data_IF_489418804592
#
_entry.id   IF_489418804592
#
_cell.length_a   1.000
_cell.length_b   1.000
_cell.length_c   1.000
_cell.angle_alpha   90.00
_cell.angle_beta   90.00
_cell.angle_gamma   90.00
#
_symmetry.space_group_name_H-M   'P 1'
#
loop_
_entity.id
_entity.type
_entity.pdbx_description
1 polymer ?
#
# COMPACT_ATOMS: atom_id res chain seq x y z
N UNK A 1 33.40 -7.51 -11.04
CA UNK A 1 32.48 -7.44 -9.93
C UNK A 1 32.85 -8.58 -9.23
N UNK A 2 33.05 -7.92 -7.97
CA UNK A 2 33.31 -8.75 -6.28
C UNK A 2 31.74 -9.25 -6.57
N UNK A 3 31.88 -10.72 -5.90
CA UNK A 3 30.54 -10.94 -5.40
C UNK A 3 30.33 -10.48 -4.42
N UNK A 4 28.82 -9.88 -4.12
CA UNK A 4 28.27 -8.51 -3.14
C UNK A 4 27.83 -9.78 -2.12
N UNK A 5 29.05 -10.38 -1.28
CA UNK A 5 29.15 -11.01 0.67
C UNK A 5 29.11 -9.76 1.44
N UNK A 6 27.93 -9.71 1.96
CA UNK A 6 27.62 -8.72 3.07
C UNK A 6 28.30 -9.67 4.05
N UNK A 7 28.71 -8.76 5.22
CA UNK A 7 29.19 -9.27 6.17
C UNK A 7 28.25 -9.53 7.60
N UNK A 8 28.47 -10.61 8.13
CA UNK A 8 27.49 -10.39 9.44
C UNK A 8 27.51 -9.19 10.25
N UNK A 9 28.12 -8.16 10.99
CA UNK A 9 28.35 -6.60 10.71
C UNK A 9 27.29 -6.11 10.34
N UNK A 10 27.62 -6.07 8.95
CA UNK A 10 27.23 -5.04 7.84
C UNK A 10 25.40 -5.58 8.06
N UNK A 11 25.17 -6.90 8.15
CA UNK A 11 23.78 -7.69 7.89
C UNK A 11 23.28 -6.47 9.39
N UNK A 12 23.89 -6.42 10.86
CA UNK A 12 23.28 -6.18 11.45
C UNK A 12 23.11 -4.72 12.06
N UNK A 13 23.86 -4.00 10.98
CA UNK A 13 23.61 -2.82 10.55
C UNK A 13 22.44 -2.06 9.95
N UNK A 14 22.56 -2.96 8.95
CA UNK A 14 21.00 -2.67 8.43
C UNK A 14 19.60 -2.46 9.18
N UNK A 15 19.60 -1.30 9.03
CA UNK A 15 18.18 -0.90 9.84
C UNK A 15 17.04 -1.43 8.90
N UNK A 16 16.39 -2.33 9.55
CA UNK A 16 15.07 -2.67 9.27
C UNK A 16 13.63 -1.69 9.52
N UNK A 17 13.02 -1.24 8.36
CA UNK A 17 11.59 -0.77 8.86
C UNK A 17 10.65 -1.15 9.49
N UNK A 18 10.07 -1.06 10.14
CA UNK A 18 8.88 -1.91 11.13
C UNK A 18 7.91 -1.46 10.19
N UNK A 19 6.89 -2.31 9.95
CA UNK A 19 5.80 -2.48 9.53
C UNK A 19 4.55 -2.95 10.34
N UNK A 20 3.78 -1.81 10.96
CA UNK A 20 2.88 -2.08 11.88
C UNK A 20 1.43 -1.92 10.99
N UNK A 21 0.65 -2.74 11.45
CA UNK A 21 -1.03 -2.64 10.73
C UNK A 21 -1.94 -2.07 12.64
N UNK A 22 -2.71 -1.33 12.19
CA UNK A 22 -3.86 -0.50 13.30
C UNK A 22 -5.17 -0.65 12.88
N UNK A 23 -5.75 -1.52 14.12
CA UNK A 23 -7.60 -1.73 13.58
C UNK A 23 -7.93 -1.52 14.47
N UNK A 24 -9.44 -0.98 14.47
CA UNK A 24 -10.38 -0.47 15.33
C UNK A 24 -12.01 -0.22 14.54
N UNK A 25 -12.72 0.23 15.32
CA UNK A 25 -13.65 0.53 14.77
C UNK A 25 -13.49 2.10 14.09
N UNK A 26 -14.49 2.55 13.46
CA UNK A 26 -14.57 4.25 13.35
C UNK A 26 -14.60 4.95 14.15
N UNK A 27 -14.10 5.85 14.41
CA UNK A 27 -14.31 7.14 15.71
C UNK A 27 -13.58 6.92 16.90
N UNK A 28 -12.74 5.51 16.55
CA UNK A 28 -11.78 4.92 17.83
C UNK A 28 -10.31 5.53 18.02
N UNK A 29 -10.02 6.63 17.37
CA UNK A 29 -8.91 7.49 17.31
C UNK A 29 -7.87 6.99 16.78
N UNK A 30 -7.97 6.24 15.43
CA UNK A 30 -6.56 5.39 14.87
C UNK A 30 -6.18 6.49 13.94
N UNK A 31 -6.70 7.48 13.68
CA UNK A 31 -6.08 9.02 12.65
C UNK A 31 -5.41 9.42 13.24
N UNK A 32 -5.93 9.74 14.51
CA UNK A 32 -5.76 10.46 16.10
C UNK A 32 -4.63 10.24 16.67
N UNK A 33 -3.69 8.95 16.23
CA UNK A 33 -2.21 8.37 16.40
C UNK A 33 -1.21 9.34 16.23
N UNK A 34 -1.92 10.28 14.98
CA UNK A 34 -0.51 10.88 14.14
C UNK A 34 -0.23 12.07 14.50
N UNK A 35 -1.07 12.71 15.95
CA UNK A 35 -0.97 13.49 17.07
C UNK A 35 0.29 13.06 18.36
N UNK A 36 0.53 11.48 18.29
CA UNK A 36 1.88 10.86 19.01
C UNK A 36 3.18 10.67 18.74
N UNK A 37 3.34 11.02 16.89
CA UNK A 37 4.04 11.04 15.91
C UNK A 37 4.65 12.34 15.93
N UNK A 38 6.41 12.38 15.55
CA UNK A 38 6.67 13.51 15.17
C UNK A 38 6.78 14.01 13.55
N UNK A 39 5.96 15.32 14.02
CA UNK A 39 4.88 15.48 12.09
C UNK A 39 6.13 16.19 11.50
N UNK A 40 6.90 16.44 12.01
CA UNK A 40 8.50 17.23 11.13
C UNK A 40 9.09 15.74 10.27
N UNK A 41 8.91 14.85 10.74
CA UNK A 41 9.48 13.41 10.28
C UNK A 41 8.71 12.28 10.32
N UNK A 42 7.40 12.47 9.23
CA UNK A 42 5.97 11.51 9.00
C UNK A 42 5.81 12.25 8.32
N UNK A 43 5.37 11.24 6.93
CA UNK A 43 4.82 11.82 6.02
C UNK A 43 3.32 10.83 6.56
N UNK A 44 2.37 11.90 6.24
CA UNK A 44 0.93 11.27 5.97
C UNK A 44 0.04 10.92 4.75
N UNK A 45 -0.08 9.50 3.96
CA UNK A 45 -0.66 9.29 3.16
C UNK A 45 -2.17 9.23 3.71
N UNK A 46 -3.21 10.44 3.12
CA UNK A 46 -4.71 10.49 3.59
C UNK A 46 -5.57 9.88 2.53
N UNK A 47 -5.64 8.85 2.30
CA UNK A 47 -6.87 8.08 1.16
C UNK A 47 -8.01 8.35 1.76
N UNK A 48 -8.74 8.99 2.75
CA UNK A 48 -10.17 8.77 3.44
C UNK A 48 -10.63 10.74 2.97
N UNK A 49 -9.87 11.71 2.74
CA UNK A 49 -10.22 12.78 2.95
C UNK A 49 -10.83 12.92 3.83
N UNK A 50 -10.35 13.07 5.23
CA UNK A 50 -10.70 13.26 6.75
C UNK A 50 -10.22 14.02 7.51
N UNK A 51 -10.10 15.31 7.01
CA UNK A 51 -9.13 15.98 8.00
C UNK A 51 -9.84 16.18 9.56
N UNK A 52 -11.35 15.88 9.93
CA UNK A 52 -11.03 16.35 11.19
C UNK A 52 -10.40 15.91 12.51
N UNK A 53 -9.75 14.52 12.29
CA UNK A 53 -8.94 14.18 13.42
C UNK A 53 -7.51 14.35 13.33
N UNK A 54 -7.05 15.43 12.33
CA UNK A 54 -6.07 15.76 12.58
C UNK A 54 -5.87 17.40 12.00
N UNK A 55 -6.84 17.84 11.80
CA UNK A 55 -7.30 19.55 11.75
C UNK A 55 -6.39 20.57 12.39
N UNK A 56 -5.78 21.49 12.04
CA UNK A 56 -4.37 21.65 12.96
C UNK A 56 -3.31 21.15 13.43
N UNK A 57 -2.73 20.14 12.96
CA UNK A 57 -2.09 19.29 12.92
C UNK A 57 -0.52 19.56 12.15
N UNK A 58 0.42 20.13 11.50
CA UNK A 58 0.88 20.37 10.77
C UNK A 58 1.90 19.32 10.38
N UNK A 59 1.62 18.34 9.46
CA UNK A 59 2.46 17.15 8.74
C UNK A 59 1.78 17.59 7.45
N UNK A 60 3.02 16.84 6.99
CA UNK A 60 3.23 16.78 5.46
C UNK A 60 2.09 15.64 4.83
N UNK A 61 1.26 16.05 3.73
CA UNK A 61 0.60 14.78 3.49
C UNK A 61 0.29 14.42 2.09
N UNK A 62 -0.16 13.62 1.48
CA UNK A 62 -0.34 13.12 0.27
C UNK A 62 -1.72 12.61 0.64
N UNK A 63 -2.68 13.13 -0.79
CA UNK A 63 -3.98 12.36 -1.03
C UNK A 63 -4.30 11.89 -2.31
N UNK A 64 -3.55 10.31 -2.49
CA UNK A 64 -3.95 9.63 -3.17
C UNK A 64 -5.87 9.33 -3.74
N UNK A 65 -6.13 9.21 -4.69
CA UNK A 65 -7.74 9.34 -4.91
C UNK A 65 -7.68 8.13 -5.80
N UNK A 66 -6.88 7.41 -6.32
CA UNK A 66 -7.00 6.18 -7.12
C UNK A 66 -6.09 5.01 -7.21
N UNK A 67 -6.53 3.52 -7.85
CA UNK A 67 -5.15 2.98 -7.60
C UNK A 67 -3.80 3.30 -8.18
N UNK A 68 -3.89 3.89 -8.98
CA UNK A 68 -2.60 4.25 -10.16
C UNK A 68 -1.71 5.11 -9.36
N UNK A 69 -2.02 6.14 -8.68
CA UNK A 69 -1.94 7.26 -7.76
C UNK A 69 -0.80 6.71 -6.36
N UNK A 70 -1.89 5.32 -6.00
CA UNK A 70 -1.71 4.66 -4.70
C UNK A 70 0.15 3.84 -5.44
N UNK A 71 -0.10 3.23 -5.96
CA UNK A 71 0.99 2.70 -7.05
C UNK A 71 2.34 4.04 -7.01
N UNK A 72 1.91 4.74 -7.58
CA UNK A 72 2.79 5.83 -7.98
C UNK A 72 3.79 5.92 -6.86
N UNK A 73 2.88 6.63 -5.72
CA UNK A 73 3.32 6.72 -4.31
C UNK A 73 4.33 6.13 -3.89
N UNK A 74 3.31 4.27 -3.89
CA UNK A 74 4.70 3.64 -3.40
C UNK A 74 5.67 2.77 -3.81
N UNK A 75 5.97 3.17 -5.20
CA UNK A 75 7.15 2.91 -6.16
C UNK A 75 8.30 3.97 -5.83
N UNK A 76 7.17 5.29 -5.45
CA UNK A 76 8.19 6.74 -5.26
C UNK A 76 8.72 6.41 -4.14
N UNK A 77 8.56 5.60 -2.97
CA UNK A 77 8.67 5.92 -1.18
C UNK A 77 9.78 4.97 -1.05
N UNK A 78 9.16 3.63 -2.25
CA UNK A 78 9.71 2.55 -1.64
C UNK A 78 10.91 1.90 -2.66
N UNK A 79 11.05 2.93 -3.69
CA UNK A 79 11.72 2.08 -5.12
C UNK A 79 11.07 1.64 -6.01
N UNK A 80 12.46 1.29 -6.90
CA UNK A 80 11.89 0.54 -8.02
C UNK A 80 12.33 -1.06 -7.60
N UNK A 81 11.75 -2.28 -8.30
CA UNK A 81 11.77 -3.50 -7.88
C UNK A 81 12.79 -3.82 -9.47
N UNK A 82 13.88 -4.56 -9.16
CA UNK A 82 14.94 -4.55 -10.18
C UNK A 82 14.60 -5.56 -10.82
N UNK A 83 13.58 -6.80 -9.89
CA UNK A 83 13.33 -7.94 -10.90
C UNK A 83 12.36 -8.04 -11.73
N UNK A 84 11.45 -6.55 -12.00
CA UNK A 84 10.46 -6.65 -12.83
C UNK A 84 10.55 -5.96 -14.15
N UNK A 85 10.19 -6.27 -14.92
CA UNK A 85 10.17 -6.04 -16.66
C UNK A 85 9.53 -4.70 -16.40
N UNK A 86 10.19 -3.65 -17.41
CA UNK A 86 9.46 -2.40 -18.18
C UNK A 86 7.92 -2.31 -17.79
N UNK A 87 7.60 -3.23 -18.67
CA UNK A 87 5.93 -3.00 -18.46
C UNK A 87 5.09 -3.60 -17.55
N UNK A 88 5.83 -3.71 -16.61
CA UNK A 88 5.14 -4.50 -15.21
C UNK A 88 5.45 -2.98 -13.81
N UNK A 89 4.43 -2.80 -13.12
CA UNK A 89 4.08 -1.90 -12.19
C UNK A 89 5.20 -2.15 -11.32
N UNK A 90 5.31 -1.01 -10.78
CA UNK A 90 7.24 -1.03 -9.49
C UNK A 90 8.07 -1.29 -10.23
N UNK A 91 8.01 -1.27 -11.82
CA UNK A 91 9.73 -1.85 -12.81
C UNK A 91 10.72 -0.17 -12.24
N UNK A 92 11.74 -0.63 -12.59
CA UNK A 92 12.75 0.84 -12.98
C UNK A 92 12.25 1.86 -14.04
N UNK A 93 11.43 1.70 -15.11
CA UNK A 93 11.09 2.47 -15.96
C UNK A 93 9.51 3.04 -15.10
N UNK A 94 8.76 2.05 -14.31
CA UNK A 94 7.86 3.33 -13.73
C UNK A 94 8.30 3.95 -12.62
N UNK A 95 9.73 3.67 -12.43
CA UNK A 95 10.04 4.62 -10.80
C UNK A 95 10.42 5.73 -11.69
N UNK A 96 10.90 5.69 -13.00
CA UNK A 96 11.79 6.84 -13.46
C UNK A 96 10.70 7.38 -14.63
N UNK A 97 9.04 7.22 -14.53
CA UNK A 97 8.09 7.58 -15.03
C UNK A 97 7.33 8.63 -13.70
N UNK A 98 7.66 8.29 -12.66
CA UNK A 98 6.93 8.52 -11.61
C UNK A 98 7.88 9.69 -11.04
N UNK A 99 9.42 9.29 -10.95
CA UNK A 99 10.46 10.94 -10.79
C UNK A 99 10.61 11.60 -11.51
N UNK A 100 9.77 11.53 -13.26
CA UNK A 100 9.72 12.74 -14.20
C UNK A 100 8.55 13.61 -13.56
N UNK A 101 7.23 12.72 -12.85
CA UNK A 101 6.27 13.49 -12.32
C UNK A 101 6.59 14.20 -11.38
N UNK A 102 6.66 13.57 -10.23
CA UNK A 102 7.04 14.45 -8.98
C UNK A 102 8.40 15.29 -8.23
N UNK A 103 9.44 14.67 -9.07
CA UNK A 103 10.79 15.04 -9.19
C UNK A 103 11.83 14.12 -8.16
N UNK A 104 12.44 14.69 -7.61
CA UNK A 104 13.85 13.94 -6.55
C UNK A 104 13.25 13.38 -5.68
N UNK A 105 13.45 11.76 -5.82
CA UNK A 105 13.04 10.98 -4.55
C UNK A 105 13.62 11.28 -3.34
N UNK A 106 15.02 11.71 -3.09
CA UNK A 106 15.55 12.53 -2.55
C UNK A 106 14.95 13.60 -1.52
N UNK A 107 13.44 13.69 -1.35
CA UNK A 107 12.55 14.48 -0.55
C UNK A 107 11.75 14.12 0.26
N UNK A 108 11.66 12.59 -0.32
CA UNK A 108 10.98 11.43 0.87
C UNK A 108 12.24 11.22 2.06
N UNK A 109 13.22 11.49 1.76
CA UNK A 109 14.42 11.12 2.33
C UNK A 109 14.46 11.78 3.99
N UNK A 110 13.54 12.64 4.13
CA UNK A 110 13.45 13.53 5.36
C UNK A 110 12.91 12.53 6.49
N UNK A 111 11.98 11.36 5.84
CA UNK A 111 10.64 10.83 6.52
C UNK A 111 10.70 9.72 7.31
N UNK A 112 11.19 9.53 8.72
CA UNK A 112 11.45 8.31 9.27
C UNK A 112 10.04 7.16 9.27
N UNK A 113 8.74 8.14 8.90
CA UNK A 113 7.34 6.63 9.38
C UNK A 113 6.58 7.52 8.13
N UNK A 114 6.39 6.55 7.39
CA UNK A 114 5.02 6.86 7.03
C UNK A 114 3.64 6.18 7.15
N UNK A 115 3.08 7.37 7.49
CA UNK A 115 1.26 6.48 7.86
C UNK A 115 0.44 6.86 7.14
N UNK A 116 -0.17 5.88 6.95
CA UNK A 116 -1.62 5.28 5.58
C UNK A 116 -2.37 5.14 6.42
N UNK A 117 -3.96 6.47 5.86
CA UNK A 117 -5.28 6.19 6.15
C UNK A 117 -6.15 6.55 5.21
N UNK A 118 -6.46 5.43 4.82
CA UNK A 118 -6.91 3.99 5.37
C UNK A 118 -6.90 3.03 4.47
N UNK A 119 -6.24 1.53 4.49
CA UNK A 119 -6.12 0.64 3.65
C UNK A 119 -7.83 0.24 3.50
N UNK A 120 -8.83 0.28 3.97
CA UNK A 120 -10.01 0.27 3.88
C UNK A 120 -10.19 0.69 2.25
N UNK A 121 -9.35 2.14 2.22
CA UNK A 121 -10.11 2.57 0.43
C UNK A 121 -8.69 2.68 -0.35
N UNK A 122 -7.89 2.26 0.48
CA UNK A 122 -6.48 1.44 -0.63
C UNK A 122 -6.93 -0.04 -1.32
N UNK A 123 -7.52 -0.46 -0.45
CA UNK A 123 -8.37 -2.02 -0.74
C UNK A 123 -9.42 -1.65 -1.59
N UNK A 124 -10.26 -0.84 -1.46
CA UNK A 124 -11.09 -0.48 -2.35
C UNK A 124 -10.50 -0.13 -3.67
N UNK A 125 -10.61 1.20 -3.72
CA UNK A 125 -9.65 1.21 -4.99
C UNK A 125 -8.77 0.02 -5.67
N UNK A 126 -7.98 -0.52 -5.14
CA UNK A 126 -7.25 -1.89 -5.76
C UNK A 126 -8.66 -2.58 -6.20
N UNK A 127 -9.19 -3.01 -5.51
CA UNK A 127 -10.10 -4.22 -6.42
C UNK A 127 -11.18 -3.59 -6.83
N UNK A 128 -11.40 -1.89 -7.09
CA UNK A 128 -11.97 -1.68 -8.38
C UNK A 128 -11.35 -1.66 -9.75
N UNK A 129 -9.73 -1.35 -9.30
CA UNK A 129 -9.08 -1.45 -10.51
C UNK A 129 -8.72 -3.01 -11.48
N UNK A 130 -9.58 -3.69 -10.19
CA UNK A 130 -8.71 -5.28 -10.36
C UNK A 130 -9.89 -5.66 -11.21
N UNK A 131 -10.99 -5.34 -11.04
CA UNK A 131 -12.52 -5.72 -11.68
C UNK A 131 -12.69 -4.92 -13.15
N UNK A 132 -11.63 -4.27 -13.49
CA UNK A 132 -11.74 -3.29 -14.63
C UNK A 132 -10.41 -3.99 -15.70
N UNK A 133 -9.68 -4.93 -15.12
CA UNK A 133 -8.43 -5.80 -15.76
C UNK A 133 -9.46 -7.00 -16.79
N UNK A 134 -8.59 -7.00 -18.21
CA UNK A 134 -9.44 -8.01 -18.96
C UNK A 134 -9.60 -9.72 -18.37
N UNK A 135 -8.27 -9.68 -17.38
CA UNK A 135 -8.25 -11.63 -16.35
C UNK A 135 -9.51 -11.34 -15.50
N UNK A 136 -10.58 -9.77 -15.48
CA UNK A 136 -11.59 -9.96 -14.79
C UNK A 136 -12.81 -10.73 -15.50
N UNK A 137 -12.71 -10.58 -16.82
CA UNK A 137 -13.88 -11.20 -17.50
C UNK A 137 -13.53 -12.37 -18.59
N UNK A 138 -14.55 -13.24 -18.56
CA UNK A 138 -14.68 -14.87 -19.63
C UNK A 138 -14.22 -14.26 -20.75
N UNK A 139 -13.44 -15.13 -21.22
CA UNK A 139 -12.96 -15.00 -22.67
C UNK A 139 -14.30 -15.72 -23.70
N UNK A 140 -15.22 -16.57 -23.15
CA UNK A 140 -16.14 -17.41 -23.48
C UNK A 140 -17.25 -16.56 -23.51
N UNK A 141 -17.55 -15.94 -22.21
CA UNK A 141 -19.38 -14.79 -22.84
C UNK A 141 -18.73 -13.38 -22.26
N UNK A 142 -17.74 -13.10 -22.53
CA UNK A 142 -17.44 -11.61 -21.90
C UNK A 142 -17.89 -10.95 -21.38
N UNK A 143 -18.59 -11.87 -19.78
CA UNK A 143 -18.99 -11.39 -18.26
C UNK A 143 -18.34 -11.26 -17.44
N UNK A 144 -18.26 -10.59 -16.65
CA UNK A 144 -17.23 -10.30 -15.44
C UNK A 144 -17.40 -11.70 -14.58
N UNK A 145 -16.25 -12.35 -14.35
CA UNK A 145 -16.48 -14.08 -13.93
C UNK A 145 -14.80 -13.99 -13.32
N UNK A 146 -15.07 -13.66 -11.81
CA UNK A 146 -13.84 -14.19 -10.78
C UNK A 146 -14.14 -15.58 -11.09
N UNK A 147 -12.80 -16.04 -10.57
CA UNK A 147 -12.41 -17.30 -10.75
C UNK A 147 -12.77 -17.87 -9.93
N UNK A 148 -12.81 -17.75 -8.73
CA UNK A 148 -13.54 -18.06 -7.65
C UNK A 148 -15.24 -18.21 -7.58
N UNK A 149 -15.80 -17.45 -8.64
CA UNK A 149 -17.11 -17.61 -8.44
C UNK A 149 -17.61 -18.64 -9.36
N UNK A 150 -16.31 -19.10 -10.16
CA UNK A 150 -16.30 -19.93 -11.38
C UNK A 150 -16.23 -21.96 -10.92
N UNK A 151 -15.16 -22.08 -9.46
CA UNK A 151 -15.43 -22.81 -8.91
C UNK A 151 -15.99 -22.92 -7.42
N UNK A 152 -16.64 -22.38 -7.35
CA UNK A 152 -17.83 -22.50 -6.53
C UNK A 152 -17.22 -22.06 -4.83
N UNK A 153 -15.79 -21.00 -4.71
CA UNK A 153 -15.42 -20.68 -3.43
C UNK A 153 -16.23 -19.58 -2.97
N UNK A 154 -16.82 -19.42 -2.09
CA UNK A 154 -17.12 -17.83 -1.54
C UNK A 154 -15.75 -16.65 -1.60
N UNK A 155 -16.52 -15.72 -2.24
CA UNK A 155 -15.30 -14.69 -2.62
C UNK A 155 -14.70 -14.28 -1.34
N UNK A 156 -13.44 -14.02 -1.21
CA UNK A 156 -12.64 -13.53 0.10
C UNK A 156 -13.54 -11.95 0.49
N UNK A 157 -14.07 -11.55 -0.14
CA UNK A 157 -15.11 -10.48 0.27
C UNK A 157 -16.37 -10.89 0.86
N UNK A 158 -16.55 -11.99 1.07
CA UNK A 158 -17.98 -12.40 1.38
C UNK A 158 -17.97 -12.29 3.06
N UNK A 159 -18.88 -11.80 3.42
CA UNK A 159 -19.04 -10.99 5.14
C UNK A 159 -18.86 -12.51 5.56
N UNK A 160 -19.90 -13.78 5.11
CA UNK A 160 -19.90 -14.84 5.90
C UNK A 160 -18.26 -15.67 5.97
N UNK A 161 -17.91 -15.21 4.62
CA UNK A 161 -16.51 -16.10 4.56
C UNK A 161 -15.53 -15.28 5.21
N UNK A 162 -15.46 -14.17 5.46
CA UNK A 162 -14.91 -13.45 6.11
C UNK A 162 -14.98 -13.56 7.67
N UNK A 163 -16.21 -13.71 8.01
CA UNK A 163 -16.14 -13.89 9.12
C UNK A 163 -16.02 -15.34 9.81
N UNK A 164 -16.26 -16.28 9.25
CA UNK A 164 -15.57 -17.36 9.14
C UNK A 164 -14.14 -17.94 9.74
N UNK A 165 -13.63 -17.28 8.70
CA UNK A 165 -11.77 -17.25 8.51
C UNK A 165 -11.25 -16.33 10.21
N UNK A 166 -11.93 -15.56 9.92
CA UNK A 166 -11.24 -14.32 10.98
C UNK A 166 -11.22 -14.64 12.60
N UNK A 167 -10.82 -15.89 12.66
CA UNK A 167 -10.84 -16.28 14.08
C UNK A 167 -9.42 -16.35 14.54
N UNK A 168 -8.92 -15.86 15.56
CA UNK A 168 -7.16 -15.53 15.70
C UNK A 168 -6.26 -16.76 15.78
N UNK A 169 -5.38 -16.44 14.83
CA UNK A 169 -4.24 -17.40 15.08
C UNK A 169 -3.42 -17.60 14.00
N UNK A 170 -2.33 -17.20 14.22
CA UNK A 170 -1.10 -16.97 13.08
C UNK A 170 -1.28 -16.70 11.92
N UNK A 171 -0.50 -15.69 11.44
CA UNK A 171 -0.18 -15.82 9.70
C UNK A 171 -0.91 -15.37 8.51
N UNK A 172 -1.07 -14.01 9.04
CA UNK A 172 -1.63 -13.41 7.85
C UNK A 172 -0.93 -12.38 7.34
N UNK A 173 0.04 -12.41 6.40
CA UNK A 173 1.10 -11.67 5.93
C UNK A 173 -0.08 -10.89 4.63
N UNK A 174 -0.93 -9.94 4.96
CA UNK A 174 -1.22 -9.11 3.74
C UNK A 174 0.04 -7.85 3.08
N UNK A 175 0.50 -8.14 1.97
CA UNK A 175 1.31 -7.22 1.37
C UNK A 175 1.23 -6.06 1.54
#
# INVERSE_FOLDING_TARGET
>A
MALPIIGADERLAQRKGIKGVIFGRSGIGKTSLLWTLNASTTLFLDLEAGDLAVEGLEIDTLRPRTWKECRDFAVFIGGPNPALREDQPYSQAHFDEVCGRYGDPAVIGKYETVFIDSITVAGRLCFQWCRGQPEAFSEKTGKPEHLDGAEGWPAIYDRAYLQANIAGGEGFDWF
#
